data_IF_638009118890
#
_entry.id   IF_638009118890
#
_cell.length_a   1.000
_cell.length_b   1.000
_cell.length_c   1.000
_cell.angle_alpha   90.00
_cell.angle_beta   90.00
_cell.angle_gamma   90.00
#
_symmetry.space_group_name_H-M   'P 1'
#
loop_
_entity.id
_entity.type
_entity.pdbx_description
1 polymer ?
#
# COMPACT_ATOMS: atom_id res chain seq x y z
N UNK A 1 12.48 -3.71 4.51
CA UNK A 1 10.87 -4.24 4.49
C UNK A 1 10.38 -3.77 4.63
N UNK A 2 8.84 -3.96 4.11
CA UNK A 2 7.49 -3.01 4.68
C UNK A 2 7.03 -3.76 4.97
N UNK A 3 5.72 -3.64 6.03
CA UNK A 3 4.64 -4.17 6.20
C UNK A 3 3.22 -3.47 6.27
N UNK A 4 2.09 -3.82 5.42
CA UNK A 4 1.16 -3.64 5.58
C UNK A 4 0.06 -3.68 7.46
N UNK A 5 -0.26 -2.91 7.54
CA UNK A 5 -0.94 -2.65 8.96
C UNK A 5 -2.14 -2.04 9.10
N UNK A 6 -3.02 -2.88 9.00
CA UNK A 6 -4.55 -2.57 9.10
C UNK A 6 -4.82 -1.74 10.50
N UNK A 7 -5.01 -0.49 9.57
CA UNK A 7 -5.46 0.88 10.02
C UNK A 7 -7.12 0.64 11.42
N UNK A 8 -7.58 -0.16 10.68
CA UNK A 8 -8.92 -0.45 11.34
C UNK A 8 -9.09 -1.49 12.45
N UNK A 9 -8.00 -1.99 13.03
CA UNK A 9 -7.80 -2.85 13.62
C UNK A 9 -6.89 -1.79 15.18
N UNK A 10 -6.79 -0.89 14.74
CA UNK A 10 -6.02 -0.09 15.77
C UNK A 10 -7.39 0.40 16.40
N UNK A 11 -8.57 0.63 16.59
CA UNK A 11 -9.39 1.17 17.27
C UNK A 11 -9.38 1.60 18.75
N UNK A 12 -8.82 0.62 19.24
CA UNK A 12 -8.44 0.70 20.67
C UNK A 12 -7.44 0.77 21.12
N UNK A 13 -6.14 1.08 20.35
CA UNK A 13 -4.90 0.95 20.46
C UNK A 13 -4.45 2.97 20.99
N UNK A 14 -3.88 2.98 22.22
CA UNK A 14 -3.21 3.76 22.43
C UNK A 14 -2.09 4.44 21.83
N UNK A 15 -1.25 5.05 22.40
CA UNK A 15 0.46 5.69 21.64
C UNK A 15 0.84 4.42 22.08
N UNK A 16 1.28 4.24 23.45
CA UNK A 16 2.11 3.24 23.91
C UNK A 16 1.77 2.22 23.13
N UNK A 17 0.48 1.00 22.73
CA UNK A 17 0.40 0.24 21.39
C UNK A 17 1.25 0.42 20.21
N UNK A 18 1.07 1.30 19.93
CA UNK A 18 1.33 2.13 18.24
C UNK A 18 3.37 2.13 18.57
N UNK A 19 3.64 2.68 19.94
CA UNK A 19 5.07 2.27 20.24
C UNK A 19 5.60 1.31 20.62
N UNK A 20 4.66 0.42 20.92
CA UNK A 20 5.23 -1.10 21.25
C UNK A 20 5.28 -1.91 19.95
N UNK A 21 4.33 -1.75 18.72
CA UNK A 21 4.26 -2.40 17.35
C UNK A 21 5.41 -2.06 16.80
N UNK A 22 5.74 -0.23 16.20
CA UNK A 22 6.78 -0.40 15.89
C UNK A 22 8.22 -0.48 16.65
N UNK A 23 8.42 -0.92 18.10
CA UNK A 23 10.03 -1.48 18.37
C UNK A 23 9.56 -2.83 17.96
N UNK A 24 8.77 -3.51 18.03
CA UNK A 24 8.60 -5.36 17.54
C UNK A 24 9.19 -5.02 16.10
N UNK A 25 8.37 -4.19 15.11
CA UNK A 25 8.85 -4.24 13.81
C UNK A 25 10.52 -3.87 13.36
N UNK A 26 10.47 -2.85 14.45
CA UNK A 26 12.41 -2.34 14.04
C UNK A 26 12.96 -3.89 14.30
N UNK A 27 12.60 -4.85 15.51
CA UNK A 27 13.68 -5.88 15.77
C UNK A 27 13.37 -7.06 14.87
N UNK A 28 12.19 -7.14 14.18
CA UNK A 28 12.13 -7.60 13.38
C UNK A 28 12.64 -6.89 11.77
N UNK A 29 13.31 -6.21 11.56
CA UNK A 29 13.85 -5.43 10.21
C UNK A 29 12.99 -5.15 9.23
N UNK A 30 11.64 -4.62 10.24
CA UNK A 30 11.14 -3.83 9.09
C UNK A 30 11.33 -2.34 9.58
N UNK A 31 10.98 -2.03 8.22
CA UNK A 31 11.46 -0.46 8.02
C UNK A 31 10.66 0.58 8.01
N UNK A 32 9.27 0.00 7.57
CA UNK A 32 8.27 0.90 7.28
C UNK A 32 6.81 0.17 7.57
N UNK A 33 6.07 0.99 8.07
CA UNK A 33 4.82 0.44 7.83
C UNK A 33 3.65 1.10 6.26
N UNK A 34 2.84 0.54 5.99
CA UNK A 34 2.24 0.63 4.62
C UNK A 34 0.50 0.78 5.34
N UNK A 35 -0.32 1.84 5.85
CA UNK A 35 -0.99 2.18 6.55
C UNK A 35 -2.27 1.94 5.93
N UNK A 36 -2.41 0.65 5.68
CA UNK A 36 -4.16 0.48 5.02
C UNK A 36 -4.97 1.03 6.00
N UNK A 37 -6.11 1.57 4.96
CA UNK A 37 -7.24 2.57 5.66
C UNK A 37 -8.18 2.57 4.19
N UNK A 38 -9.34 2.21 4.88
CA UNK A 38 -10.71 2.24 4.39
C UNK A 38 -11.10 3.88 4.43
N UNK A 39 -11.59 4.51 2.90
CA UNK A 39 -12.28 5.93 3.03
C UNK A 39 -12.83 5.59 4.19
N UNK A 40 -13.41 7.06 5.12
CA UNK A 40 -13.72 7.31 6.41
C UNK A 40 -14.44 5.97 7.60
N UNK A 41 -13.10 5.44 7.31
CA UNK A 41 -13.13 4.46 8.77
C UNK A 41 -12.69 5.50 9.66
N UNK A 42 -13.96 5.71 10.60
CA UNK A 42 -14.02 6.05 12.01
C UNK A 42 -12.61 6.20 12.91
N UNK A 43 -11.57 5.28 12.81
CA UNK A 43 -10.30 5.04 13.15
C UNK A 43 -9.25 5.78 12.59
N UNK A 44 -9.44 5.99 11.58
CA UNK A 44 -8.40 6.71 10.59
C UNK A 44 -7.75 8.32 11.48
N UNK A 45 -8.62 8.91 11.61
CA UNK A 45 -7.95 10.16 12.60
C UNK A 45 -7.04 10.26 13.64
N UNK A 46 -7.97 9.31 14.50
CA UNK A 46 -7.29 9.16 16.03
C UNK A 46 -5.97 8.21 15.71
N UNK A 47 -6.02 7.09 14.89
CA UNK A 47 -4.84 6.00 14.92
C UNK A 47 -3.99 6.59 14.14
N UNK A 48 -3.97 7.53 12.64
CA UNK A 48 -2.92 7.99 11.95
C UNK A 48 -2.07 9.10 12.79
N UNK A 49 -2.95 9.82 13.36
CA UNK A 49 -2.16 10.53 14.63
C UNK A 49 -1.57 10.05 15.25
N UNK A 50 -1.56 9.03 16.29
CA UNK A 50 -1.20 8.23 16.88
C UNK A 50 0.20 7.29 16.54
N UNK A 51 -0.21 7.02 15.39
CA UNK A 51 1.12 6.64 14.74
C UNK A 51 2.20 7.06 14.32
N UNK A 52 1.94 8.15 13.49
CA UNK A 52 3.27 8.94 13.06
C UNK A 52 3.65 9.92 14.56
N UNK A 53 3.03 9.71 16.06
CA UNK A 53 3.56 10.40 16.83
C UNK A 53 4.95 9.61 17.13
N UNK A 54 4.17 8.07 17.56
CA UNK A 54 5.02 7.30 17.55
C UNK A 54 6.50 6.85 16.59
N UNK A 55 5.92 6.99 15.34
CA UNK A 55 7.32 6.85 14.43
C UNK A 55 7.50 7.71 14.43
N UNK A 56 7.25 9.10 14.78
CA UNK A 56 8.54 10.44 14.63
C UNK A 56 9.57 9.76 16.12
N UNK A 57 8.82 9.44 17.31
CA UNK A 57 9.54 8.74 18.60
C UNK A 57 10.56 8.15 18.45
N UNK A 58 10.22 7.25 17.40
CA UNK A 58 11.34 5.95 17.10
C UNK A 58 12.13 6.27 16.40
N UNK A 59 12.19 7.01 15.34
CA UNK A 59 12.43 7.37 13.38
C UNK A 59 12.38 5.94 12.83
N UNK A 60 11.01 6.17 13.04
CA UNK A 60 10.39 4.87 12.40
C UNK A 60 9.44 5.54 10.68
N UNK A 61 9.71 4.65 9.93
CA UNK A 61 8.72 5.45 8.48
C UNK A 61 6.91 5.15 8.65
N UNK A 62 6.77 5.78 8.22
CA UNK A 62 5.34 5.06 7.77
C UNK A 62 4.64 5.86 6.85
N UNK A 63 3.78 5.44 5.48
CA UNK A 63 3.57 5.57 3.95
C UNK A 63 1.79 5.14 4.62
N UNK A 64 0.77 5.78 3.32
CA UNK A 64 0.05 5.71 3.26
C UNK A 64 -0.37 4.85 2.10
N UNK A 65 -0.88 3.87 2.31
CA UNK A 65 -1.93 2.57 1.19
C UNK A 65 -3.43 2.82 1.48
N UNK A 66 -4.13 3.65 0.79
CA UNK A 66 -5.49 3.66 0.38
C UNK A 66 -5.86 2.36 0.01
N UNK A 67 -7.09 2.51 0.94
CA UNK A 67 -7.96 0.81 0.35
C UNK A 67 -9.21 1.42 0.05
N UNK A 68 -9.01 1.12 -1.74
CA UNK A 68 -10.07 1.44 -2.93
C UNK A 68 -11.12 0.21 -2.28
N UNK A 69 -10.91 -0.94 -1.95
CA UNK A 69 -11.41 -1.75 -1.88
C UNK A 69 -12.81 -2.14 -0.51
N UNK A 70 -12.24 -1.00 0.28
CA UNK A 70 -12.61 -0.94 1.69
C UNK A 70 -14.08 -0.64 1.71
N UNK A 71 -14.16 0.91 1.30
CA UNK A 71 -14.97 1.95 1.46
C UNK A 71 -14.82 2.50 -0.13
N UNK A 72 -14.64 2.09 -1.14
CA UNK A 72 -14.47 2.74 -2.35
C UNK A 72 -13.67 3.43 -2.45
N UNK A 73 -13.16 4.69 -3.07
CA UNK A 73 -12.68 5.45 -3.72
C UNK A 73 -12.04 6.84 -3.13
N UNK A 74 -11.36 6.82 -2.75
CA UNK A 74 -10.30 8.02 -2.04
C UNK A 74 -10.55 9.60 -2.85
N UNK A 75 -11.16 10.67 -1.89
CA UNK A 75 -10.89 11.70 -2.60
C UNK A 75 -9.62 12.31 -3.35
N UNK A 76 -9.25 12.73 -4.93
CA UNK A 76 -8.57 13.13 -5.29
C UNK A 76 -7.54 14.31 -4.66
N UNK A 77 -8.11 14.80 -3.86
CA UNK A 77 -7.23 16.15 -3.39
C UNK A 77 -6.63 15.18 -1.80
N UNK A 78 -7.07 14.15 -1.61
CA UNK A 78 -5.82 13.95 -0.59
C UNK A 78 -4.72 13.26 -0.88
N UNK A 79 -4.27 13.97 -2.15
CA UNK A 79 -2.93 12.98 -2.50
C UNK A 79 -2.58 14.33 -3.29
N UNK A 80 -2.95 15.09 -2.93
CA UNK A 80 -1.97 16.71 -3.15
C UNK A 80 -0.94 16.99 -1.87
N UNK A 81 0.13 17.23 -2.63
CA UNK A 81 1.81 17.14 -1.61
C UNK A 81 2.41 16.06 -1.14
N UNK A 82 1.79 14.91 -1.83
CA UNK A 82 2.34 13.59 -0.99
C UNK A 82 3.44 12.93 -2.61
N UNK A 83 4.86 12.73 -2.04
CA UNK A 83 5.67 12.71 -2.83
C UNK A 83 5.62 11.17 -3.49
N UNK A 84 5.10 10.16 -2.38
CA UNK A 84 4.51 8.84 -3.01
C UNK A 84 3.20 8.42 -2.53
N UNK A 85 2.41 7.82 -3.10
CA UNK A 85 0.78 7.28 -3.30
C UNK A 85 1.08 5.72 -3.32
N UNK A 86 0.57 4.59 -2.78
CA UNK A 86 0.29 3.72 -2.78
C UNK A 86 -1.21 3.14 -2.65
N UNK A 87 -2.23 2.92 -3.48
CA UNK A 87 -3.42 2.21 -3.24
C UNK A 87 -3.76 0.71 -3.37
N UNK A 88 -4.25 -0.26 -2.46
CA UNK A 88 -4.85 -1.30 -2.50
C UNK A 88 -6.23 -1.35 -2.98
N UNK A 89 -5.87 -2.10 -4.43
CA UNK A 89 -7.06 -2.11 -5.13
C UNK A 89 -7.64 -0.85 -6.20
N UNK A 90 -9.16 -1.35 -6.96
CA UNK A 90 -9.03 0.28 -7.47
C UNK A 90 -8.59 0.40 -8.51
N UNK A 91 -8.37 -1.00 -9.36
CA UNK A 91 -8.12 -0.87 -10.92
C UNK A 91 -9.10 -0.41 -11.54
N UNK A 92 -10.59 -0.23 -11.63
CA UNK A 92 -11.56 0.42 -12.15
C UNK A 92 -11.22 1.79 -12.53
N UNK A 93 -10.45 2.40 -11.09
CA UNK A 93 -10.46 3.49 -11.08
C UNK A 93 -8.82 4.05 -11.75
N UNK A 94 -8.55 3.21 -12.37
CA UNK A 94 -7.10 3.58 -13.12
C UNK A 94 -6.97 4.84 -13.61
N UNK A 95 -8.41 5.09 -14.85
CA UNK A 95 -7.83 6.14 -15.26
C UNK A 95 -7.82 7.73 -14.86
N UNK A 96 -8.40 7.78 -13.23
CA UNK A 96 -8.27 8.95 -12.52
C UNK A 96 -7.03 9.46 -12.37
N UNK A 97 -5.53 8.32 -12.67
CA UNK A 97 -4.23 8.63 -12.21
C UNK A 97 -3.64 9.50 -13.24
N UNK A 98 -4.13 9.37 -14.24
CA UNK A 98 -3.67 10.16 -15.40
C UNK A 98 -3.33 11.78 -15.18
N UNK A 99 -4.82 12.27 -14.39
CA UNK A 99 -4.93 13.64 -14.06
C UNK A 99 -4.12 13.68 -12.62
N UNK A 100 -4.34 12.74 -12.17
CA UNK A 100 -3.60 12.84 -10.19
C UNK A 100 -2.42 12.84 -10.62
N UNK A 101 -1.45 12.17 -10.83
CA UNK A 101 -0.22 12.18 -11.64
C UNK A 101 0.47 13.65 -12.04
N UNK A 102 -0.22 13.82 -13.13
CA UNK A 102 0.26 14.97 -13.63
C UNK A 102 -0.15 16.57 -12.47
N UNK A 103 -1.20 16.66 -11.96
CA UNK A 103 -0.93 17.42 -10.76
C UNK A 103 -0.20 17.38 -9.60
N UNK A 104 0.20 16.27 -9.02
CA UNK A 104 0.91 15.85 -7.99
C UNK A 104 2.37 15.97 -8.10
N UNK A 105 2.84 14.69 -9.44
CA UNK A 105 3.94 14.83 -9.39
C UNK A 105 4.37 13.27 -8.67
N UNK A 106 3.32 12.67 -8.01
CA UNK A 106 4.12 11.38 -7.06
C UNK A 106 4.42 10.28 -7.60
N UNK A 107 5.47 9.72 -7.07
CA UNK A 107 5.76 8.04 -7.10
C UNK A 107 4.60 7.68 -7.11
N UNK A 108 3.85 6.67 -7.74
CA UNK A 108 2.35 6.04 -7.73
C UNK A 108 3.05 4.80 -7.92
N UNK A 109 2.47 3.57 -7.02
CA UNK A 109 2.72 2.45 -6.73
C UNK A 109 1.85 1.62 -6.54
N UNK A 110 0.88 0.96 -6.81
CA UNK A 110 -0.55 0.29 -6.83
C UNK A 110 -0.60 -1.13 -6.35
N UNK A 111 -1.14 -1.56 -6.25
CA UNK A 111 -1.96 -3.09 -6.14
C UNK A 111 -2.87 -3.13 -6.84
N UNK A 112 -3.07 -3.61 -8.43
CA UNK A 112 -4.01 -4.04 -9.31
C UNK A 112 -3.64 -5.23 -9.28
N UNK A 113 -3.67 -6.19 -8.73
CA UNK A 113 -3.36 -7.71 -8.76
C UNK A 113 -4.54 -8.56 -9.17
N UNK A 114 -6.00 -8.08 -9.08
CA UNK A 114 -6.82 -8.48 -9.49
C UNK A 114 -7.11 -8.24 -11.16
N UNK A 115 -5.95 -7.59 -11.57
CA UNK A 115 -6.05 -7.39 -13.18
C UNK A 115 -5.11 -8.56 -13.75
N UNK A 116 -4.15 -9.11 -13.08
CA UNK A 116 -2.81 -9.44 -13.03
C UNK A 116 -1.74 -8.93 -13.70
N UNK A 117 -0.75 -9.41 -13.90
CA UNK A 117 0.60 -8.19 -14.09
C UNK A 117 0.17 -7.52 -15.51
N UNK A 118 0.11 -8.25 -16.55
CA UNK A 118 0.13 -7.73 -17.85
C UNK A 118 -1.03 -6.45 -18.36
N UNK A 119 -2.34 -6.84 -17.88
CA UNK A 119 -3.24 -5.94 -17.66
C UNK A 119 -3.20 -4.55 -16.81
N UNK A 120 -2.43 -4.99 -15.93
CA UNK A 120 -2.10 -3.89 -14.53
C UNK A 120 -1.54 -2.92 -15.22
N UNK A 121 0.00 -3.47 -16.23
CA UNK A 121 1.04 -2.69 -16.30
C UNK A 121 0.50 -2.10 -17.50
N UNK A 122 -0.32 -2.56 -18.41
CA UNK A 122 -1.34 -1.49 -19.55
C UNK A 122 -2.13 -0.70 -19.07
N UNK A 123 -2.27 -0.42 -17.77
CA UNK A 123 -3.45 0.26 -17.62
C UNK A 123 -3.07 1.71 -17.57
N UNK A 124 -3.45 2.32 -18.42
CA UNK A 124 -3.93 3.94 -18.45
C UNK A 124 -2.62 4.18 -19.12
N UNK A 125 -1.56 3.73 -20.20
CA UNK A 125 -0.65 3.99 -21.03
C UNK A 125 0.49 3.90 -19.68
N UNK A 126 0.38 3.14 -19.09
CA UNK A 126 1.56 2.61 -18.26
C UNK A 126 1.78 3.99 -17.14
N UNK A 127 0.43 4.62 -16.59
CA UNK A 127 0.91 5.34 -15.91
C UNK A 127 1.29 5.36 -14.42
N UNK A 128 1.77 4.46 -13.82
CA UNK A 128 2.44 3.67 -12.71
C UNK A 128 4.11 3.81 -12.56
N UNK A 129 4.29 4.22 -11.63
CA UNK A 129 5.78 4.06 -11.18
C UNK A 129 6.16 2.95 -11.48
N UNK A 130 5.65 1.86 -10.51
CA UNK A 130 5.94 0.62 -10.46
C UNK A 130 4.70 -0.30 -9.62
N UNK A 131 4.71 -1.76 -9.59
CA UNK A 131 3.35 -2.43 -8.87
C UNK A 131 3.86 -2.98 -7.91
N UNK A 132 2.78 -3.57 -6.63
CA UNK A 132 2.78 -4.08 -5.56
C UNK A 132 1.93 -4.82 -6.21
N UNK A 133 2.07 -6.63 -5.52
CA UNK A 133 1.09 -7.62 -5.30
C UNK A 133 0.81 -7.56 -4.06
N UNK A 134 -0.34 -8.32 -4.08
CA UNK A 134 -1.04 -8.72 -2.74
C UNK A 134 -1.42 -9.93 -2.70
N UNK A 135 -0.90 -11.03 -3.78
CA UNK A 135 -0.78 -12.51 -3.34
C UNK A 135 0.16 -13.21 -3.03
N UNK A 136 0.11 -13.10 -1.69
CA UNK A 136 1.15 -13.84 -0.98
C UNK A 136 0.47 -15.15 0.05
N UNK A 137 -0.40 -15.43 -0.48
CA UNK A 137 -0.95 -16.75 0.24
C UNK A 137 -1.14 -17.39 -0.81
N UNK A 138 -1.35 -19.26 -0.37
CA UNK A 138 -1.43 -20.52 -1.16
C UNK A 138 -2.84 -19.72 -1.64
N UNK A 139 -3.85 -20.70 -2.89
CA UNK A 139 -4.83 -20.59 -2.87
C UNK A 139 -5.52 -21.65 -2.99
N UNK A 140 -6.41 -22.32 -1.89
CA UNK A 140 -6.56 -23.52 -1.44
C UNK A 140 -5.78 -24.14 -1.42
N UNK A 141 -6.00 -25.63 -2.37
CA UNK A 141 -4.90 -26.45 -2.06
C UNK A 141 -3.59 -26.28 -2.97
N UNK A 142 -3.41 -25.12 -3.34
CA UNK A 142 -2.50 -24.97 -4.20
C UNK A 142 -1.42 -24.37 -3.55
N UNK A 143 -0.22 -24.48 -2.69
CA UNK A 143 1.39 -24.13 -2.41
C UNK A 143 1.36 -22.47 -3.35
N UNK A 144 1.54 -21.68 -2.80
CA UNK A 144 2.60 -20.63 -3.08
C UNK A 144 3.72 -21.31 -4.18
N UNK A 145 3.82 -20.51 -5.83
CA UNK A 145 5.18 -20.50 -6.51
C UNK A 145 6.15 -19.55 -7.01
N UNK A 146 6.73 -19.27 -7.91
CA UNK A 146 7.30 -17.98 -8.18
C UNK A 146 6.69 -17.34 -9.38
N UNK A 147 4.96 -17.78 -10.33
CA UNK A 147 5.10 -17.65 -11.26
C UNK A 147 4.45 -16.42 -11.23
N UNK A 148 3.93 -15.68 -10.57
CA UNK A 148 3.02 -14.43 -9.97
C UNK A 148 4.26 -13.27 -10.14
N UNK A 149 5.28 -13.92 -9.04
CA UNK A 149 6.71 -12.72 -9.38
C UNK A 149 7.02 -12.40 -10.53
N UNK A 150 7.62 -13.62 -10.98
CA UNK A 150 8.10 -13.60 -12.46
C UNK A 150 7.45 -12.53 -13.56
N UNK A 151 5.91 -12.85 -13.27
CA UNK A 151 5.19 -12.10 -14.68
C UNK A 151 5.44 -10.45 -14.00
N UNK A 152 5.16 -10.16 -12.86
CA UNK A 152 5.19 -8.86 -12.54
C UNK A 152 6.78 -8.55 -12.97
N UNK A 153 7.93 -8.91 -12.70
CA UNK A 153 9.33 -8.77 -12.78
C UNK A 153 9.67 -8.48 -14.30
N UNK A 154 8.75 -9.24 -15.04
CA UNK A 154 8.86 -9.29 -16.80
C UNK A 154 8.26 -7.80 -17.06
N UNK A 155 7.12 -8.03 -16.86
CA UNK A 155 5.85 -6.68 -17.54
C UNK A 155 6.27 -5.54 -16.71
N UNK A 156 6.79 -5.21 -16.01
CA UNK A 156 7.39 -3.88 -15.60
C UNK A 156 8.22 -3.61 -16.17
N UNK A 157 9.23 -4.30 -16.72
CA UNK A 157 10.17 -3.63 -17.54
C UNK A 157 11.28 -2.71 -16.96
N UNK A 158 11.70 -3.68 -16.00
CA UNK A 158 12.61 -2.74 -14.61
C UNK A 158 11.96 -1.41 -13.72
N UNK A 159 10.35 -0.63 -14.05
CA UNK A 159 10.24 -0.48 -13.23
C UNK A 159 10.45 -1.48 -11.87
N UNK A 160 9.92 -0.66 -10.64
CA UNK A 160 10.08 -1.39 -9.14
C UNK A 160 8.51 -2.23 -9.06
N UNK A 161 9.22 -2.99 -8.41
CA UNK A 161 8.01 -4.08 -8.07
C UNK A 161 8.44 -4.73 -6.49
N UNK A 162 7.01 -4.40 -5.71
CA UNK A 162 7.47 -5.09 -4.55
C UNK A 162 6.49 -6.28 -4.36
N UNK A 163 6.89 -6.91 -3.93
CA UNK A 163 6.82 -8.69 -3.97
C UNK A 163 6.36 -8.79 -2.53
N UNK A 164 5.60 -9.73 -2.57
CA UNK A 164 4.24 -9.90 -0.87
C UNK A 164 5.00 -11.28 -0.63
N UNK A 165 5.22 -11.33 1.01
CA UNK A 165 5.84 -12.46 1.66
C UNK A 165 4.80 -12.62 2.89
N UNK A 166 4.08 -13.56 3.07
CA UNK A 166 3.07 -13.85 4.43
C UNK A 166 4.15 -14.94 5.27
N UNK A 167 3.78 -14.85 6.51
CA UNK A 167 4.29 -15.85 7.75
C UNK A 167 3.99 -17.47 6.58
#
# INVERSE_FOLDING_TARGET
MVMAFQVTNSENYTASDWQSNIGLAQDAHIDAFALNMAWEDKTNDASVEMAFTAANAKGFKLFFLFNYAGNGPWDKNVYKGRSFVSIFKGSSNADDWAIIKAETNCFFMPDWSSAGAKPAVGLVNSVTDGLFSWSAWPWGNHGMDTYTNASYIQYLDRKPYMMAISP
#
